data_IF_109926612798
#
_entry.id   IF_109926612798
#
_cell.length_a   1.000
_cell.length_b   1.000
_cell.length_c   1.000
_cell.angle_alpha   90.00
_cell.angle_beta   90.00
_cell.angle_gamma   90.00
#
_symmetry.space_group_name_H-M   'P 1'
#
loop_
_entity.id
_entity.type
_entity.pdbx_description
1 polymer ?
#
# COMPACT_ATOMS: atom_id res chain seq x y z
N UNK A 1 30.53 31.05 44.70
CA UNK A 1 30.66 29.78 43.96
C UNK A 1 30.62 29.52 42.13
N UNK A 2 31.61 29.21 41.33
CA UNK A 2 31.72 29.25 40.04
C UNK A 2 30.03 28.27 39.98
N UNK A 3 29.08 28.40 39.51
CA UNK A 3 27.97 27.32 38.63
C UNK A 3 29.11 26.74 37.49
N UNK A 4 28.67 25.64 37.91
CA UNK A 4 28.92 24.70 36.86
C UNK A 4 28.60 25.14 35.00
N UNK A 5 27.72 25.86 35.45
CA UNK A 5 26.57 25.53 33.90
C UNK A 5 26.47 27.04 33.78
N UNK A 6 27.23 28.10 33.50
CA UNK A 6 27.28 29.59 33.36
C UNK A 6 26.26 29.24 32.46
N UNK A 7 25.38 30.67 32.34
CA UNK A 7 24.52 30.99 31.76
C UNK A 7 24.08 33.01 32.00
N UNK A 8 24.02 33.41 31.12
CA UNK A 8 24.00 34.90 31.06
C UNK A 8 22.31 35.04 31.49
N UNK A 9 22.19 36.06 32.14
CA UNK A 9 20.66 36.36 32.06
C UNK A 9 20.13 36.77 30.90
N UNK A 10 20.73 36.85 29.69
CA UNK A 10 19.27 36.83 28.52
C UNK A 10 19.47 35.57 28.66
N UNK A 11 20.33 34.80 28.27
CA UNK A 11 20.06 33.08 27.74
C UNK A 11 18.29 32.33 28.76
N UNK A 12 18.57 32.82 29.99
CA UNK A 12 18.05 32.50 30.99
C UNK A 12 16.23 33.03 30.60
N UNK A 13 16.06 34.30 29.97
CA UNK A 13 15.25 35.13 29.78
C UNK A 13 14.56 34.22 28.55
N UNK A 14 15.72 33.75 27.69
CA UNK A 14 15.30 33.90 26.16
C UNK A 14 14.83 32.01 26.50
N UNK A 15 15.26 31.22 27.26
CA UNK A 15 14.66 30.09 27.73
C UNK A 15 13.06 30.11 28.38
N UNK A 16 12.88 31.38 28.97
CA UNK A 16 11.89 31.15 29.66
C UNK A 16 10.81 31.53 28.97
N UNK A 17 11.22 32.22 28.07
CA UNK A 17 9.99 32.54 26.94
C UNK A 17 9.81 31.85 25.78
N UNK A 18 10.68 30.65 25.77
CA UNK A 18 11.03 29.64 24.75
C UNK A 18 9.69 28.38 25.23
N UNK A 19 10.14 28.22 26.62
CA UNK A 19 9.35 27.68 27.46
C UNK A 19 7.59 27.53 27.56
N UNK A 20 7.12 29.25 27.94
CA UNK A 20 6.18 29.77 27.93
C UNK A 20 5.64 29.60 26.21
N UNK A 21 5.64 29.36 25.20
CA UNK A 21 5.63 29.78 23.83
C UNK A 21 5.50 27.99 23.58
N UNK A 22 6.15 27.10 24.08
CA UNK A 22 6.31 25.64 23.28
C UNK A 22 5.01 25.09 24.39
N UNK A 23 4.31 24.27 23.49
CA UNK A 23 2.93 23.15 23.40
C UNK A 23 3.09 22.54 23.86
N UNK A 24 4.48 21.71 23.42
CA UNK A 24 4.67 20.05 23.36
C UNK A 24 5.22 19.68 24.73
N UNK A 25 5.03 18.64 25.32
CA UNK A 25 5.53 18.62 27.02
C UNK A 25 6.88 18.27 26.41
N UNK A 26 7.74 17.26 25.44
CA UNK A 26 9.23 16.56 25.22
C UNK A 26 9.96 18.31 25.37
N UNK A 27 9.52 19.10 24.38
CA UNK A 27 10.22 19.71 23.81
C UNK A 27 10.16 21.47 25.78
N UNK A 28 9.25 21.18 26.36
CA UNK A 28 8.93 21.89 27.75
C UNK A 28 10.24 21.39 28.31
N UNK A 29 10.12 20.40 28.74
CA UNK A 29 11.02 19.74 29.60
C UNK A 29 12.45 19.62 29.17
N UNK A 30 12.93 19.42 27.49
CA UNK A 30 14.30 19.34 27.54
C UNK A 30 14.85 21.05 27.43
N UNK A 31 13.58 22.14 27.39
CA UNK A 31 13.97 23.64 27.82
C UNK A 31 14.86 23.53 29.86
N UNK A 32 13.45 23.07 30.38
CA UNK A 32 13.81 22.95 31.32
C UNK A 32 15.09 22.11 31.79
N UNK A 33 15.93 21.24 31.16
CA UNK A 33 17.14 20.84 31.19
C UNK A 33 18.51 21.64 31.09
N UNK A 34 17.92 22.89 30.79
CA UNK A 34 19.30 23.60 30.92
C UNK A 34 18.66 25.00 31.50
N UNK A 35 17.76 25.38 31.59
CA UNK A 35 17.07 26.41 32.24
C UNK A 35 17.47 26.06 34.09
N UNK A 36 17.44 25.23 34.41
CA UNK A 36 17.39 25.00 35.83
C UNK A 36 19.01 24.37 36.30
N UNK A 37 19.49 23.85 35.70
CA UNK A 37 21.21 24.17 35.93
C UNK A 37 21.75 26.09 35.74
N UNK A 38 21.03 26.10 34.83
CA UNK A 38 21.16 28.27 35.12
C UNK A 38 20.65 28.61 36.46
N UNK A 39 19.86 28.34 36.76
CA UNK A 39 19.22 28.35 37.94
C UNK A 39 19.80 28.37 39.40
N UNK A 40 21.17 27.35 39.07
CA UNK A 40 21.91 26.85 40.34
C UNK A 40 21.24 25.39 40.61
N UNK A 41 20.78 24.58 39.89
CA UNK A 41 19.85 23.42 40.28
C UNK A 41 21.16 22.16 39.79
N UNK A 42 21.17 21.43 40.72
CA UNK A 42 22.26 20.37 40.32
C UNK A 42 21.57 19.46 39.26
N UNK A 43 22.36 18.97 38.31
CA UNK A 43 21.97 18.01 37.22
C UNK A 43 21.39 16.77 37.83
N UNK A 44 21.56 16.32 39.18
CA UNK A 44 20.85 15.61 39.74
C UNK A 44 19.47 15.75 40.57
N UNK A 45 19.49 16.95 40.91
CA UNK A 45 17.94 17.36 41.07
C UNK A 45 17.07 17.52 39.78
N UNK A 46 17.68 17.79 39.10
CA UNK A 46 17.03 18.33 37.33
C UNK A 46 16.70 16.93 36.97
N UNK A 47 17.41 15.56 36.96
CA UNK A 47 17.16 14.11 36.53
C UNK A 47 16.33 13.85 36.76
N UNK A 48 16.05 13.95 38.54
CA UNK A 48 15.06 13.28 39.47
C UNK A 48 13.74 13.95 38.99
N UNK A 49 13.94 15.54 38.89
CA UNK A 49 12.48 16.32 39.17
C UNK A 49 12.05 16.02 37.56
N UNK A 50 12.54 15.73 36.30
CA UNK A 50 12.00 15.19 35.17
C UNK A 50 12.18 13.72 34.95
N UNK A 51 12.77 13.15 35.53
CA UNK A 51 12.54 11.81 35.23
C UNK A 51 13.44 11.11 34.31
N UNK A 52 14.66 11.82 34.00
CA UNK A 52 15.49 11.67 33.04
C UNK A 52 17.04 11.30 33.27
N UNK A 53 17.70 10.66 32.47
CA UNK A 53 18.97 10.46 33.01
C UNK A 53 20.00 11.30 33.31
N UNK A 54 20.75 11.56 34.00
CA UNK A 54 21.99 12.82 34.47
C UNK A 54 22.87 12.72 32.95
N UNK A 55 22.89 11.98 32.29
CA UNK A 55 23.73 11.94 30.83
C UNK A 55 22.82 12.95 29.96
N UNK A 56 21.65 12.52 30.06
CA UNK A 56 20.53 13.15 28.78
C UNK A 56 20.83 14.78 29.72
N UNK A 57 20.18 14.97 30.66
CA UNK A 57 20.36 16.91 31.32
C UNK A 57 21.68 17.38 30.79
N UNK A 58 23.23 16.90 30.81
CA UNK A 58 24.40 17.10 30.34
C UNK A 58 24.37 17.11 29.08
N UNK A 59 23.61 16.25 28.03
CA UNK A 59 23.91 16.51 26.67
C UNK A 59 23.11 17.51 25.66
N UNK A 60 21.73 17.39 26.73
CA UNK A 60 21.16 18.72 26.23
C UNK A 60 21.92 19.88 26.87
N UNK A 61 22.61 20.51 27.95
CA UNK A 61 22.76 21.30 27.72
C UNK A 61 24.48 21.66 26.88
N UNK A 62 25.40 20.60 26.80
CA UNK A 62 26.27 20.63 25.26
C UNK A 62 25.54 21.15 24.17
N UNK A 63 24.51 20.51 23.68
CA UNK A 63 23.98 20.56 22.65
C UNK A 63 23.68 22.12 22.65
N UNK A 64 22.84 22.30 23.88
CA UNK A 64 23.02 24.25 23.74
C UNK A 64 23.59 25.02 24.15
N UNK A 65 24.88 24.81 24.67
CA UNK A 65 25.80 25.31 24.20
C UNK A 65 26.73 25.32 23.62
N UNK A 66 26.21 24.64 22.28
CA UNK A 66 26.80 24.53 20.57
C UNK A 66 26.31 25.05 19.81
N UNK A 67 24.90 25.25 19.74
CA UNK A 67 23.93 26.09 18.92
C UNK A 67 22.46 26.49 19.55
N UNK A 68 22.83 27.01 20.59
CA UNK A 68 21.49 27.70 21.65
C UNK A 68 20.23 27.16 21.41
N UNK A 69 19.52 27.89 21.69
CA UNK A 69 17.88 27.06 20.87
C UNK A 69 17.60 26.17 20.21
N UNK A 70 18.17 26.64 18.84
CA UNK A 70 18.02 26.13 17.68
C UNK A 70 18.37 24.56 18.06
N UNK A 71 19.80 24.59 18.23
CA UNK A 71 20.11 22.66 18.29
C UNK A 71 19.54 22.04 19.05
N UNK A 72 19.20 22.78 20.39
CA UNK A 72 18.27 22.08 21.37
C UNK A 72 17.49 21.66 20.79
N UNK A 73 16.27 22.00 19.88
CA UNK A 73 15.01 21.84 19.57
C UNK A 73 15.21 20.51 18.71
N UNK A 74 16.33 20.53 17.86
CA UNK A 74 16.27 19.55 16.92
C UNK A 74 16.71 17.86 17.29
N UNK A 75 15.58 17.24 16.61
CA UNK A 75 15.84 16.21 16.90
C UNK A 75 16.65 15.85 16.05
N UNK A 76 17.95 14.51 16.51
CA UNK A 76 19.20 14.09 15.90
C UNK A 76 18.45 13.21 14.59
N UNK A 77 17.23 12.25 15.25
CA UNK A 77 16.84 11.62 14.04
C UNK A 77 16.61 11.66 13.14
N UNK A 78 17.48 11.92 12.30
CA UNK A 78 18.09 11.97 10.77
C UNK A 78 17.64 10.56 10.15
N UNK A 79 16.28 10.15 9.77
CA UNK A 79 15.90 8.69 9.06
C UNK A 79 17.29 8.37 8.75
N UNK A 80 17.48 7.54 8.91
CA UNK A 80 18.63 6.59 8.47
C UNK A 80 19.09 6.53 6.84
N UNK A 81 19.70 6.74 6.26
CA UNK A 81 19.99 6.97 5.06
C UNK A 81 19.80 5.73 4.34
N UNK A 82 19.04 5.86 3.55
CA UNK A 82 19.06 4.95 2.30
C UNK A 82 20.82 4.35 1.70
N UNK A 83 20.65 3.18 1.50
CA UNK A 83 21.99 2.70 1.46
C UNK A 83 21.87 3.07 -0.34
N UNK A 84 21.20 3.13 -0.99
CA UNK A 84 21.05 3.32 -2.53
C UNK A 84 20.95 4.91 -2.57
N UNK A 85 21.83 5.41 -3.86
CA UNK A 85 22.16 6.85 -3.82
C UNK A 85 21.04 6.68 -4.30
N UNK A 86 20.78 8.76 -4.96
CA UNK A 86 19.35 9.22 -5.96
C UNK A 86 19.31 8.49 -7.50
N UNK A 87 20.60 8.43 -7.60
CA UNK A 87 21.07 7.71 -9.07
C UNK A 87 20.70 6.36 -9.02
N UNK A 88 21.06 5.69 -7.87
CA UNK A 88 20.41 4.16 -7.95
C UNK A 88 18.67 4.05 -7.57
N UNK A 89 18.15 4.72 -7.23
CA UNK A 89 17.06 4.95 -7.25
C UNK A 89 16.68 4.97 -8.15
N UNK A 90 16.61 5.50 -9.11
CA UNK A 90 15.94 6.45 -10.38
C UNK A 90 16.63 5.37 -11.30
N UNK A 91 17.32 4.89 -11.58
CA UNK A 91 17.94 3.62 -12.36
C UNK A 91 16.77 2.10 -11.62
N UNK A 92 16.57 1.83 -10.31
CA UNK A 92 15.88 1.02 -9.65
C UNK A 92 14.31 1.42 -10.35
N UNK A 93 14.26 2.31 -10.00
CA UNK A 93 12.72 2.84 -10.96
C UNK A 93 12.30 2.45 -11.82
N UNK A 94 13.48 2.92 -12.99
CA UNK A 94 13.14 2.80 -14.12
C UNK A 94 13.65 1.18 -14.95
N UNK A 95 13.91 0.34 -13.85
CA UNK A 95 13.86 -1.16 -13.84
C UNK A 95 12.57 -1.62 -13.84
N UNK A 96 11.79 -1.32 -12.29
CA UNK A 96 10.93 -1.75 -11.93
C UNK A 96 9.57 -1.63 -12.34
N UNK A 97 9.87 -0.35 -13.51
CA UNK A 97 8.68 -0.23 -14.36
C UNK A 97 8.44 -1.05 -15.75
N UNK A 98 9.49 -1.70 -15.33
CA UNK A 98 10.07 -2.86 -16.77
C UNK A 98 9.79 -4.15 -16.39
N UNK A 99 10.09 -4.38 -15.10
CA UNK A 99 10.54 -5.92 -14.61
C UNK A 99 9.37 -5.98 -13.44
N UNK A 100 8.66 -7.20 -13.39
CA UNK A 100 7.74 -6.97 -12.23
C UNK A 100 8.43 -8.24 -11.64
N UNK A 101 8.18 -8.25 -9.84
CA UNK A 101 8.37 -8.73 -8.91
C UNK A 101 7.25 -9.56 -8.30
N UNK A 102 7.47 -10.32 -7.63
CA UNK A 102 6.41 -11.43 -6.73
C UNK A 102 6.76 -10.85 -5.44
N UNK A 103 8.00 -11.01 -4.72
CA UNK A 103 8.57 -10.82 -3.93
C UNK A 103 9.58 -9.91 -3.57
N UNK A 104 9.77 -8.73 -2.40
CA UNK A 104 10.64 -7.80 -1.84
C UNK A 104 11.88 -8.53 -2.18
N UNK A 105 12.38 -9.67 -1.58
CA UNK A 105 13.27 -10.06 -2.35
C UNK A 105 14.04 -10.70 -3.29
N UNK A 106 13.16 -10.99 -4.16
CA UNK A 106 14.16 -10.96 -5.35
C UNK A 106 14.64 -9.51 -6.09
N UNK A 107 13.62 -8.35 -5.46
CA UNK A 107 14.10 -7.00 -5.65
C UNK A 107 15.59 -6.74 -5.05
N UNK A 108 15.63 -6.99 -4.02
CA UNK A 108 16.80 -7.14 -2.76
C UNK A 108 17.84 -7.58 -3.34
N UNK A 109 17.74 -8.85 -4.46
CA UNK A 109 18.55 -9.46 -4.60
C UNK A 109 19.00 -8.75 -6.10
N UNK A 110 17.85 -8.65 -6.81
CA UNK A 110 18.71 -7.73 -7.93
C UNK A 110 19.48 -6.36 -7.68
N UNK A 111 19.05 -5.77 -6.69
CA UNK A 111 19.71 -4.71 -5.83
C UNK A 111 21.18 -4.90 -5.86
N UNK A 112 21.48 -6.30 -5.01
CA UNK A 112 22.65 -6.81 -4.20
C UNK A 112 23.65 -7.41 -5.74
N UNK A 113 23.13 -7.56 -6.97
CA UNK A 113 23.82 -8.06 -8.18
C UNK A 113 24.10 -7.04 -8.74
N UNK A 114 23.39 -5.94 -8.76
CA UNK A 114 23.81 -4.46 -9.49
C UNK A 114 24.34 -3.93 -9.04
N UNK A 115 24.56 -3.62 -7.43
CA UNK A 115 25.27 -2.56 -7.18
C UNK A 115 25.92 -3.03 -6.06
N UNK A 116 26.21 -4.63 -5.34
CA UNK A 116 26.60 -4.92 -3.97
C UNK A 116 26.07 -4.41 -2.93
N UNK A 117 24.58 -4.12 -3.03
CA UNK A 117 24.26 -3.55 -1.64
C UNK A 117 23.20 -4.71 -1.33
N UNK A 118 23.77 -5.07 0.21
CA UNK A 118 22.56 -5.93 0.61
C UNK A 118 21.88 -5.37 0.95
N UNK A 119 20.07 -5.68 1.05
CA UNK A 119 19.08 -5.24 2.13
C UNK A 119 18.32 -6.20 3.04
N UNK A 120 18.54 -6.03 3.56
CA UNK A 120 17.00 -7.13 4.36
C UNK A 120 15.45 -7.15 3.92
N UNK A 121 14.70 -8.11 3.75
CA UNK A 121 13.30 -8.05 3.38
C UNK A 121 12.79 -6.71 3.99
N UNK A 122 12.44 -6.41 4.77
CA UNK A 122 12.09 -5.26 5.80
C UNK A 122 12.70 -3.93 4.94
N UNK A 123 14.22 -3.94 5.13
CA UNK A 123 14.87 -3.22 4.69
C UNK A 123 14.45 -2.27 3.10
N UNK A 124 14.10 -3.16 2.23
CA UNK A 124 14.26 -3.30 0.85
C UNK A 124 12.43 -2.58 0.64
N UNK A 125 11.71 -3.13 1.56
CA UNK A 125 10.41 -3.30 1.43
C UNK A 125 9.94 -1.54 2.00
N UNK A 126 11.10 -1.14 3.08
CA UNK A 126 10.71 0.42 3.66
C UNK A 126 11.77 1.18 2.38
N UNK A 127 12.59 0.93 1.75
CA UNK A 127 12.78 1.76 0.62
C UNK A 127 11.84 1.81 -0.33
N UNK A 128 11.19 0.88 -0.63
CA UNK A 128 9.85 0.85 -1.60
C UNK A 128 8.66 1.37 -1.41
N UNK A 129 8.59 1.37 0.13
CA UNK A 129 7.40 2.95 0.69
C UNK A 129 7.73 4.00 0.23
N UNK A 130 9.05 4.54 0.91
CA UNK A 130 9.64 5.44 0.32
C UNK A 130 9.94 6.06 -1.08
N UNK A 131 9.87 5.38 -1.50
CA UNK A 131 10.30 5.39 -3.24
C UNK A 131 8.45 5.77 -3.76
N UNK A 132 7.54 5.47 -2.88
CA UNK A 132 6.32 5.53 -3.52
C UNK A 132 5.41 3.94 -3.85
N UNK A 133 5.89 2.96 -3.79
CA UNK A 133 5.45 1.59 -4.48
C UNK A 133 4.55 0.87 -3.19
N UNK A 134 3.54 0.56 -3.57
CA UNK A 134 2.54 -0.82 -2.98
C UNK A 134 2.84 -1.60 -3.07
N UNK A 135 2.34 -2.76 -2.19
CA UNK A 135 2.20 -4.05 -2.75
C UNK A 135 0.97 -4.36 -3.29
N UNK A 136 0.89 -4.53 -4.31
CA UNK A 136 -0.89 -4.76 -4.99
C UNK A 136 -0.88 -5.98 -6.14
N UNK A 137 -2.02 -6.72 -5.97
CA UNK A 137 -2.43 -7.61 -7.54
C UNK A 137 -2.91 -6.78 -8.38
N UNK A 138 -2.23 -7.64 -9.39
CA UNK A 138 -2.21 -7.27 -10.74
C UNK A 138 -3.67 -6.99 -10.69
N UNK A 139 -4.46 -6.06 -12.08
CA UNK A 139 -5.45 -6.42 -12.15
C UNK A 139 -5.44 -6.93 -13.74
N UNK A 140 -6.75 -7.50 -13.61
CA UNK A 140 -6.77 -8.73 -15.09
C UNK A 140 -7.55 -7.39 -16.03
N UNK A 141 -6.91 -7.39 -17.31
CA UNK A 141 -7.80 -6.78 -18.12
C UNK A 141 -7.97 -7.77 -19.32
N UNK A 142 -9.37 -7.94 -19.94
CA UNK A 142 -9.62 -9.03 -20.96
C UNK A 142 -8.61 -9.06 -21.95
N UNK A 143 -8.23 -9.72 -22.52
CA UNK A 143 -6.84 -10.17 -22.94
C UNK A 143 -7.63 -9.91 -24.77
N UNK A 144 -8.53 -10.37 -24.76
CA UNK A 144 -9.02 -9.49 -26.11
C UNK A 144 -9.97 -8.08 -26.21
N UNK A 145 -10.16 -7.53 -25.52
CA UNK A 145 -10.27 -6.61 -26.02
C UNK A 145 -9.95 -5.26 -27.00
N UNK A 146 -10.31 -5.70 -27.94
CA UNK A 146 -10.23 -4.73 -28.93
C UNK A 146 -11.46 -3.53 -29.28
N UNK A 147 -10.78 -2.21 -28.77
CA UNK A 147 -11.11 -1.21 -29.05
C UNK A 147 -11.85 -0.84 -30.39
N UNK A 148 -10.74 -1.05 -31.31
CA UNK A 148 -12.35 -0.93 -32.84
C UNK A 148 -13.32 -1.72 -32.73
N UNK A 149 -13.36 -3.27 -32.34
CA UNK A 149 -14.33 -3.76 -32.60
C UNK A 149 -16.02 -3.43 -31.52
N UNK A 150 -15.06 -3.31 -30.34
CA UNK A 150 -15.91 -2.45 -29.84
C UNK A 150 -16.69 -1.10 -30.44
N UNK A 151 -16.14 -0.44 -31.13
CA UNK A 151 -16.42 0.95 -31.91
C UNK A 151 -17.38 0.60 -33.00
N UNK A 152 -16.98 -0.51 -33.68
CA UNK A 152 -17.82 -1.01 -34.78
C UNK A 152 -19.49 -1.56 -34.32
N UNK A 153 -18.99 -2.09 -32.74
CA UNK A 153 -20.18 -2.44 -32.74
C UNK A 153 -21.46 -1.51 -32.21
N UNK A 154 -20.94 -1.09 -31.40
CA UNK A 154 -21.51 0.54 -30.73
C UNK A 154 -22.80 1.19 -31.81
N UNK A 155 -21.77 1.31 -33.12
CA UNK A 155 -22.19 1.68 -34.60
C UNK A 155 -23.32 0.91 -35.09
N UNK A 156 -23.28 -0.33 -34.96
CA UNK A 156 -23.98 -1.21 -35.37
C UNK A 156 -25.60 -1.70 -34.75
N UNK A 157 -25.01 -1.34 -33.65
CA UNK A 157 -26.06 -1.34 -32.33
C UNK A 157 -26.96 -0.16 -32.82
N UNK A 158 -26.43 0.96 -32.73
CA UNK A 158 -26.92 2.64 -32.67
C UNK A 158 -27.78 2.25 -34.13
N UNK A 159 -27.55 1.97 -35.07
CA UNK A 159 -27.96 1.73 -36.37
C UNK A 159 -29.06 0.99 -36.65
N UNK A 160 -29.37 -0.24 -35.46
CA UNK A 160 -30.35 -0.97 -35.84
C UNK A 160 -31.12 -0.91 -34.59
N UNK A 161 -30.76 -0.03 -33.76
CA UNK A 161 -31.89 0.77 -32.79
C UNK A 161 -32.63 1.53 -33.47
N UNK A 162 -31.88 2.07 -34.57
CA UNK A 162 -32.50 3.34 -35.25
C UNK A 162 -33.55 2.85 -36.24
N UNK A 163 -33.15 1.86 -36.74
CA UNK A 163 -34.06 1.14 -38.24
C UNK A 163 -35.51 0.38 -37.74
N UNK A 164 -35.23 -0.36 -36.32
CA UNK A 164 -36.21 -1.38 -36.12
C UNK A 164 -37.65 -0.64 -36.02
N UNK A 165 -38.56 -1.63 -36.68
CA UNK A 165 -40.18 -1.31 -36.10
C UNK A 165 -40.46 -1.01 -34.88
N UNK A 166 -41.27 -0.28 -34.66
CA UNK A 166 -42.14 0.35 -33.12
C UNK A 166 -42.41 -0.85 -32.01
N UNK A 167 -42.34 -2.33 -32.90
CA UNK A 167 -42.88 -3.55 -32.22
C UNK A 167 -42.09 -4.98 -32.01
N UNK A 168 -40.42 -4.38 -32.83
CA UNK A 168 -39.40 -5.05 -32.74
C UNK A 168 -39.05 -4.80 -31.30
N UNK A 169 -38.62 -5.79 -30.46
CA UNK A 169 -37.53 -5.83 -29.38
C UNK A 169 -36.04 -6.18 -29.96
N UNK A 170 -35.02 -5.32 -29.23
CA UNK A 170 -33.91 -6.22 -29.44
C UNK A 170 -33.59 -6.77 -27.92
N UNK A 171 -32.64 -8.09 -28.04
CA UNK A 171 -32.72 -9.07 -27.18
C UNK A 171 -31.26 -8.72 -26.88
N UNK A 172 -30.14 -8.74 -25.73
CA UNK A 172 -29.11 -9.52 -25.71
C UNK A 172 -28.84 -10.77 -24.84
N UNK A 173 -28.47 -11.28 -25.84
CA UNK A 173 -27.85 -12.82 -24.85
C UNK A 173 -26.45 -13.28 -24.38
N UNK A 174 -26.33 -13.69 -23.33
CA UNK A 174 -25.29 -13.91 -22.57
C UNK A 174 -25.28 -15.65 -22.16
N UNK A 175 -24.60 -16.10 -21.90
CA UNK A 175 -23.97 -17.79 -21.48
C UNK A 175 -23.31 -18.05 -20.18
N UNK A 176 -23.61 -17.83 -19.17
CA UNK A 176 -23.16 -18.18 -17.46
C UNK A 176 -22.70 -19.54 -17.57
N UNK A 177 -21.41 -20.59 -17.27
CA UNK A 177 -20.94 -21.72 -17.32
C UNK A 177 -20.64 -22.18 -15.53
N UNK A 178 -21.55 -22.44 -14.69
CA UNK A 178 -21.12 -22.28 -13.30
C UNK A 178 -20.11 -23.69 -13.13
N UNK A 179 -19.16 -23.06 -12.56
CA UNK A 179 -18.08 -24.40 -11.91
C UNK A 179 -19.16 -25.47 -10.90
N UNK A 180 -19.20 -26.02 -11.32
CA UNK A 180 -19.68 -27.97 -10.39
C UNK A 180 -18.86 -28.03 -9.27
N UNK A 181 -17.31 -27.84 -9.73
CA UNK A 181 -16.22 -28.61 -8.60
C UNK A 181 -16.46 -27.53 -7.49
N UNK A 182 -16.17 -27.68 -6.37
CA UNK A 182 -15.90 -26.84 -5.06
C UNK A 182 -14.58 -25.81 -5.02
N UNK A 183 -14.55 -24.83 -5.03
CA UNK A 183 -12.98 -23.75 -5.24
C UNK A 183 -12.90 -24.30 -3.67
N UNK A 184 -11.68 -24.53 -3.31
CA UNK A 184 -11.02 -24.94 -1.93
C UNK A 184 -10.57 -22.87 -2.06
N UNK A 185 -11.01 -22.83 -0.54
CA UNK A 185 -10.55 -21.52 -0.04
C UNK A 185 -9.05 -22.03 1.10
N UNK A 186 -9.02 -21.38 2.06
CA UNK A 186 -8.40 -20.56 2.62
C UNK A 186 -8.56 -21.08 4.38
N UNK A 187 -8.19 -21.55 5.05
CA UNK A 187 -8.74 -22.20 6.31
C UNK A 187 -7.99 -22.75 7.06
N UNK A 188 -7.83 -22.41 8.45
CA UNK A 188 -7.31 -23.04 9.60
C UNK A 188 -7.37 -24.69 9.60
N UNK A 189 -6.37 -25.18 9.38
CA UNK A 189 -6.33 -26.57 9.71
C UNK A 189 -4.68 -26.88 10.44
N UNK A 190 -5.05 -27.91 11.42
CA UNK A 190 -4.09 -28.38 12.19
C UNK A 190 -3.01 -28.79 11.46
N UNK A 191 -1.31 -27.91 12.11
CA UNK A 191 -0.18 -28.38 11.24
C UNK A 191 0.48 -29.69 11.16
N UNK A 192 0.54 -30.07 10.00
CA UNK A 192 1.25 -31.47 9.32
C UNK A 192 -0.22 -32.36 9.60
N UNK A 193 -1.24 -31.78 9.34
CA UNK A 193 -2.62 -32.59 8.85
C UNK A 193 -3.49 -31.63 7.56
N UNK A 194 -4.07 -32.69 6.28
CA UNK A 194 -4.48 -32.41 5.21
C UNK A 194 -6.27 -32.30 5.91
N UNK A 195 -6.58 -31.56 4.96
CA UNK A 195 -8.38 -31.28 4.84
C UNK A 195 -8.76 -31.61 3.22
N UNK A 196 -9.61 -32.84 3.30
CA UNK A 196 -9.96 -33.13 1.89
C UNK A 196 -11.22 -32.45 1.84
N UNK A 197 -11.19 -32.07 0.03
CA UNK A 197 -12.21 -31.78 -0.03
C UNK A 197 -12.49 -32.38 -1.52
N UNK A 198 -13.60 -33.33 -1.64
CA UNK A 198 -13.89 -34.08 -2.82
C UNK A 198 -14.45 -33.61 -4.25
N UNK A 199 -13.48 -33.42 -5.15
CA UNK A 199 -14.24 -32.79 -6.49
C UNK A 199 -15.36 -33.56 -6.93
N UNK A 200 -16.25 -32.77 -7.68
CA UNK A 200 -16.98 -33.55 -8.36
C UNK A 200 -16.47 -34.42 -9.79
N UNK A 201 -16.04 -35.81 -9.92
CA UNK A 201 -15.50 -36.49 -11.23
C UNK A 201 -16.38 -36.38 -12.18
N UNK A 202 -17.25 -35.84 -12.27
CA UNK A 202 -18.50 -35.76 -13.40
C UNK A 202 -18.14 -34.84 -14.74
N UNK A 203 -18.29 -34.75 -15.73
CA UNK A 203 -17.90 -33.86 -16.65
C UNK A 203 -19.71 -32.92 -16.89
N UNK A 204 -20.21 -32.49 -15.67
CA UNK A 204 -21.48 -32.48 -16.00
C UNK A 204 -21.44 -30.85 -15.87
N UNK A 205 -21.93 -30.04 -16.97
CA UNK A 205 -21.55 -29.09 -17.09
C UNK A 205 -23.33 -28.51 -17.11
N UNK A 206 -23.63 -27.17 -16.57
CA UNK A 206 -24.95 -26.71 -16.33
C UNK A 206 -24.50 -25.20 -17.42
N UNK A 207 -25.43 -24.81 -18.29
CA UNK A 207 -25.22 -24.15 -19.30
C UNK A 207 -26.41 -23.00 -19.05
N UNK A 208 -26.21 -21.98 -18.40
CA UNK A 208 -26.94 -20.91 -17.47
C UNK A 208 -27.05 -19.89 -19.64
N UNK A 209 -28.65 -19.55 -20.09
CA UNK A 209 -28.08 -18.93 -21.17
C UNK A 209 -29.67 -17.71 -20.92
N UNK A 210 -29.16 -16.61 -20.77
CA UNK A 210 -29.93 -15.29 -20.10
C UNK A 210 -30.19 -14.37 -21.45
N UNK A 211 -31.26 -13.84 -21.66
CA UNK A 211 -32.02 -13.01 -22.60
C UNK A 211 -32.29 -11.74 -21.78
N UNK A 212 -31.71 -10.58 -22.12
CA UNK A 212 -32.56 -9.56 -21.87
C UNK A 212 -33.38 -8.54 -22.84
N UNK A 213 -34.46 -8.25 -22.42
CA UNK A 213 -34.76 -7.27 -23.40
C UNK A 213 -34.87 -6.08 -23.17
N UNK A 214 -34.15 -5.15 -23.94
CA UNK A 214 -33.93 -3.75 -23.78
C UNK A 214 -34.87 -3.01 -23.76
N UNK A 215 -36.24 -2.83 -23.94
CA UNK A 215 -37.12 -2.12 -23.78
C UNK A 215 -37.80 -2.14 -22.42
N UNK A 216 -38.31 -3.44 -22.21
CA UNK A 216 -38.91 -3.77 -20.16
C UNK A 216 -37.94 -3.86 -19.14
N UNK A 217 -36.71 -4.22 -20.22
CA UNK A 217 -35.33 -4.78 -18.93
C UNK A 217 -36.16 -5.87 -18.24
N UNK A 218 -37.22 -7.17 -18.97
CA UNK A 218 -37.31 -8.16 -18.34
C UNK A 218 -35.97 -9.79 -18.65
N UNK A 219 -35.36 -9.97 -18.05
CA UNK A 219 -34.20 -11.24 -18.37
C UNK A 219 -35.48 -12.65 -18.31
N UNK A 220 -34.87 -13.42 -19.30
CA UNK A 220 -35.61 -14.83 -19.52
C UNK A 220 -34.48 -15.57 -19.53
N UNK A 221 -34.41 -16.56 -18.50
CA UNK A 221 -33.21 -17.58 -18.61
C UNK A 221 -33.87 -18.94 -18.95
N UNK A 222 -32.72 -19.60 -19.55
CA UNK A 222 -32.94 -21.53 -20.20
C UNK A 222 -31.70 -22.04 -19.32
N UNK A 223 -32.59 -22.77 -18.87
CA UNK A 223 -31.56 -24.22 -18.22
C UNK A 223 -31.09 -25.09 -19.17
N UNK A 224 -30.01 -25.56 -19.28
CA UNK A 224 -29.44 -26.87 -20.48
C UNK A 224 -28.57 -27.08 -19.61
N UNK A 225 -28.52 -29.00 -19.25
CA UNK A 225 -27.30 -29.51 -19.06
C UNK A 225 -26.99 -30.60 -20.25
N UNK A 226 -25.87 -30.36 -20.58
CA UNK A 226 -25.19 -31.17 -21.00
C UNK A 226 -24.42 -32.19 -21.04
N UNK A 227 -24.53 -33.41 -20.97
CA UNK A 227 -23.26 -34.39 -20.74
C UNK A 227 -21.91 -34.71 -21.37
N UNK A 228 -21.90 -33.76 -22.70
CA UNK A 228 -20.33 -33.25 -23.04
C UNK A 228 -20.73 -32.30 -24.41
N UNK A 229 -19.50 -31.98 -24.50
CA UNK A 229 -19.03 -30.41 -24.80
C UNK A 229 -19.92 -30.11 -26.55
N UNK A 230 -21.20 -29.40 -25.92
CA UNK A 230 -21.88 -28.72 -27.53
C UNK A 230 -20.27 -27.55 -28.68
N UNK A 231 -20.31 -28.78 -29.46
CA UNK A 231 -19.56 -27.90 -30.43
C UNK A 231 -20.56 -27.00 -31.18
N UNK A 232 -20.35 -25.52 -31.21
CA UNK A 232 -21.07 -24.24 -31.55
C UNK A 232 -21.70 -24.47 -32.49
N UNK A 233 -21.84 -25.20 -33.75
CA UNK A 233 -22.45 -25.40 -35.09
C UNK A 233 -23.85 -25.41 -35.19
N UNK A 234 -24.78 -26.09 -33.85
CA UNK A 234 -26.02 -26.45 -33.99
C UNK A 234 -27.51 -25.47 -33.54
N UNK A 235 -26.65 -23.97 -33.69
CA UNK A 235 -27.63 -22.76 -33.69
C UNK A 235 -28.30 -22.55 -35.03
N UNK A 236 -28.40 -22.89 -36.06
CA UNK A 236 -28.52 -22.88 -37.05
C UNK A 236 -30.38 -23.25 -37.66
N UNK A 237 -30.84 -23.57 -36.82
CA UNK A 237 -32.14 -24.68 -37.88
C UNK A 237 -33.14 -24.37 -36.96
N UNK A 238 -33.54 -23.08 -36.07
CA UNK A 238 -34.38 -22.45 -35.36
C UNK A 238 -34.83 -20.89 -35.59
N UNK A 239 -34.47 -20.24 -36.72
CA UNK A 239 -34.88 -19.20 -36.49
C UNK A 239 -35.63 -19.00 -38.26
#
# INVERSE_FOLDING_TARGET
MSSRYPLTAQEIADLEVAHRKTLVKCYADRLKTVYLPGKGWSVTQVAKSLMIDRETVRNHYKRYRKGGLSALQKFEADGSESFLNELQKQALDQHLHKNLYLTAKEIAHYVEQTWGISYSESGITQLLCRMGYAYKKQRLVPGKADAEKQRTFVQCYEALKASKAPEDAIYFMDATHPHHNPVAGYGWIKRGQDHEIRSHTGRQRLNINGVINTVNLQATNCFSESRHTIHSSLYSHYL
#
